data_IF_087157927323
#
_entry.id   IF_087157927323
#
_cell.length_a   1.000
_cell.length_b   1.000
_cell.length_c   1.000
_cell.angle_alpha   90.00
_cell.angle_beta   90.00
_cell.angle_gamma   90.00
#
_symmetry.space_group_name_H-M   'P 1'
#
loop_
_entity.id
_entity.type
_entity.pdbx_description
1 polymer ?
#
# COMPACT_ATOMS: atom_id res chain seq x y z
N UNK A 1 -27.43 -32.05 -18.41
CA UNK A 1 -25.53 -31.74 -18.03
C UNK A 1 -24.99 -30.04 -17.42
N UNK A 2 -26.03 -29.26 -17.92
CA UNK A 2 -25.95 -27.83 -18.01
C UNK A 2 -25.67 -27.25 -16.26
N UNK A 3 -26.71 -27.77 -15.39
CA UNK A 3 -26.93 -27.53 -13.81
C UNK A 3 -25.86 -28.19 -12.91
N UNK A 4 -24.88 -28.91 -13.59
CA UNK A 4 -24.02 -29.40 -12.88
C UNK A 4 -22.53 -28.61 -12.89
N UNK A 5 -22.59 -28.33 -14.39
CA UNK A 5 -21.80 -27.07 -14.76
C UNK A 5 -21.85 -25.72 -13.67
N UNK A 6 -22.88 -25.26 -13.81
CA UNK A 6 -23.48 -24.08 -12.58
C UNK A 6 -23.07 -24.07 -11.05
N UNK A 7 -23.23 -25.26 -10.57
CA UNK A 7 -22.91 -25.47 -9.17
C UNK A 7 -21.37 -25.42 -8.73
N UNK A 8 -20.72 -26.07 -9.82
CA UNK A 8 -19.18 -26.30 -9.61
C UNK A 8 -18.61 -24.76 -10.05
N UNK A 9 -19.03 -23.98 -11.01
CA UNK A 9 -18.73 -22.76 -10.84
C UNK A 9 -18.79 -21.72 -9.53
N UNK A 10 -20.10 -21.75 -9.08
CA UNK A 10 -20.75 -21.51 -8.10
C UNK A 10 -19.81 -21.79 -6.95
N UNK A 11 -19.71 -23.03 -6.35
CA UNK A 11 -18.77 -23.05 -5.44
C UNK A 11 -17.46 -22.88 -5.43
N UNK A 12 -16.87 -22.71 -6.75
CA UNK A 12 -15.37 -22.06 -6.87
C UNK A 12 -15.13 -20.45 -6.57
N UNK A 13 -16.30 -19.78 -7.06
CA UNK A 13 -16.92 -18.60 -6.85
C UNK A 13 -16.55 -17.95 -5.89
N UNK A 14 -17.41 -18.95 -4.43
CA UNK A 14 -17.87 -18.63 -3.50
C UNK A 14 -16.38 -19.20 -2.15
N UNK A 15 -15.80 -20.18 -2.87
CA UNK A 15 -14.31 -20.67 -2.39
C UNK A 15 -13.69 -19.33 -2.23
N UNK A 16 -13.46 -18.72 -3.48
CA UNK A 16 -12.64 -17.46 -3.89
C UNK A 16 -12.97 -16.26 -2.52
N UNK A 17 -14.31 -15.84 -2.83
CA UNK A 17 -14.96 -14.95 -1.87
C UNK A 17 -14.28 -15.24 -0.23
N UNK A 18 -15.13 -16.24 0.03
CA UNK A 18 -14.42 -16.49 1.57
C UNK A 18 -13.24 -16.38 1.88
N UNK A 19 -12.40 -16.81 0.68
CA UNK A 19 -10.69 -16.67 1.02
C UNK A 19 -10.32 -15.11 1.23
N UNK A 20 -10.61 -14.52 -0.09
CA UNK A 20 -10.62 -12.96 0.30
C UNK A 20 -11.50 -12.17 1.41
N UNK A 21 -12.67 -12.65 1.87
CA UNK A 21 -12.79 -12.05 2.90
C UNK A 21 -12.15 -12.21 4.41
N UNK A 22 -11.69 -13.46 4.49
CA UNK A 22 -10.70 -14.27 5.33
C UNK A 22 -9.27 -13.16 5.24
N UNK A 23 -8.97 -12.92 3.98
CA UNK A 23 -7.71 -12.22 4.13
C UNK A 23 -7.91 -10.64 4.44
N UNK A 24 -9.20 -10.56 3.89
CA UNK A 24 -9.47 -8.71 4.66
C UNK A 24 -9.70 -8.97 6.31
N UNK A 25 -10.05 -9.41 6.69
CA UNK A 25 -10.20 -9.50 8.54
C UNK A 25 -9.39 -10.44 8.98
N UNK A 26 -7.90 -10.42 8.40
CA UNK A 26 -6.65 -11.34 8.82
C UNK A 26 -5.78 -9.52 9.44
N UNK A 27 -5.00 -9.46 10.52
CA UNK A 27 -4.48 -8.46 10.58
C UNK A 27 -3.27 -8.45 9.65
N UNK A 28 -3.17 -7.51 8.23
CA UNK A 28 -2.63 -7.55 7.64
C UNK A 28 -1.26 -6.79 7.45
N UNK A 29 -0.39 -7.97 8.03
CA UNK A 29 1.18 -7.09 8.12
C UNK A 29 1.98 -6.95 6.71
N UNK A 30 1.48 -5.99 6.36
CA UNK A 30 1.65 -6.05 4.25
C UNK A 30 3.73 -5.60 4.14
N UNK A 31 3.76 -5.48 5.23
CA UNK A 31 5.41 -5.67 5.28
C UNK A 31 6.06 -7.32 4.74
N UNK A 32 5.17 -8.40 5.36
CA UNK A 32 5.32 -9.44 5.13
C UNK A 32 4.46 -10.42 3.72
N UNK A 33 3.17 -9.93 3.66
CA UNK A 33 2.06 -10.60 2.87
C UNK A 33 2.39 -9.65 1.34
N UNK A 34 3.28 -8.71 1.00
CA UNK A 34 3.34 -7.97 -0.23
C UNK A 34 4.32 -8.90 -0.71
N UNK A 35 5.63 -9.54 0.51
CA UNK A 35 6.80 -10.47 0.03
C UNK A 35 6.20 -11.82 -0.77
N UNK A 36 4.90 -12.25 -0.17
CA UNK A 36 4.16 -13.79 -0.46
C UNK A 36 4.03 -13.22 -1.94
N UNK A 37 3.42 -12.44 -2.17
CA UNK A 37 3.35 -12.04 -3.75
C UNK A 37 4.69 -12.34 -5.02
N UNK A 38 5.90 -11.14 -4.37
CA UNK A 38 6.90 -11.78 -5.06
C UNK A 38 7.65 -13.18 -4.58
N UNK A 39 7.75 -13.60 -3.60
CA UNK A 39 8.39 -15.17 -3.86
C UNK A 39 7.47 -16.11 -4.55
N UNK A 40 5.67 -15.93 -4.46
CA UNK A 40 5.06 -16.81 -4.68
C UNK A 40 5.31 -16.40 -6.58
N UNK A 41 5.21 -15.19 -6.98
CA UNK A 41 5.72 -14.90 -8.21
C UNK A 41 6.91 -15.70 -8.97
N UNK A 42 8.08 -15.66 -7.91
CA UNK A 42 9.35 -15.92 -8.41
C UNK A 42 9.31 -17.26 -8.26
N UNK A 43 8.62 -18.46 -7.26
CA UNK A 43 8.23 -19.44 -7.40
C UNK A 43 7.12 -19.61 -8.53
N UNK A 44 6.21 -19.20 -8.89
CA UNK A 44 5.28 -19.92 -9.96
C UNK A 44 6.00 -19.56 -11.39
N UNK A 45 7.28 -18.46 -11.47
CA UNK A 45 8.13 -17.73 -12.46
C UNK A 45 8.97 -19.02 -12.38
N UNK A 46 9.66 -19.72 -11.57
CA UNK A 46 10.26 -20.64 -11.33
C UNK A 46 9.86 -21.99 -12.00
N UNK A 47 8.58 -22.04 -11.21
CA UNK A 47 7.86 -23.59 -11.62
C UNK A 47 7.52 -23.62 -13.31
N UNK A 48 6.80 -22.41 -13.92
CA UNK A 48 6.55 -21.98 -14.78
C UNK A 48 7.67 -22.66 -15.84
N UNK A 49 9.03 -21.82 -15.64
CA UNK A 49 10.43 -21.96 -16.54
C UNK A 49 10.72 -22.94 -16.31
N UNK A 50 10.66 -24.32 -15.15
CA UNK A 50 11.24 -25.11 -15.39
C UNK A 50 10.17 -26.10 -15.90
N UNK A 51 9.19 -26.06 -16.03
CA UNK A 51 7.91 -26.45 -16.81
C UNK A 51 7.82 -26.33 -18.49
N UNK A 52 8.32 -25.10 -18.96
CA UNK A 52 8.57 -24.62 -20.23
C UNK A 52 10.23 -25.63 -20.50
N UNK A 53 11.17 -25.61 -19.85
CA UNK A 53 12.56 -26.40 -19.60
C UNK A 53 12.48 -27.66 -20.12
N UNK A 54 11.39 -28.46 -19.33
CA UNK A 54 11.46 -29.89 -19.39
C UNK A 54 10.49 -30.03 -20.65
N UNK A 55 9.58 -28.94 -21.56
CA UNK A 55 8.87 -29.02 -22.52
C UNK A 55 10.05 -29.17 -23.79
N UNK A 56 10.86 -27.87 -23.59
CA UNK A 56 11.72 -27.67 -24.42
C UNK A 56 12.94 -28.52 -24.80
N UNK A 57 13.38 -29.70 -23.50
CA UNK A 57 14.27 -30.11 -23.73
C UNK A 57 13.61 -32.03 -24.06
N UNK A 58 12.76 -31.88 -24.82
CA UNK A 58 11.93 -32.84 -25.47
C UNK A 58 11.95 -33.03 -26.71
N UNK A 59 12.51 -31.63 -27.25
CA UNK A 59 12.91 -31.50 -28.45
C UNK A 59 13.99 -31.33 -28.99
N UNK A 60 14.41 -32.06 -30.09
CA UNK A 60 15.65 -32.51 -30.81
C UNK A 60 16.04 -31.40 -31.44
N UNK A 61 16.45 -30.36 -30.83
CA UNK A 61 16.91 -28.85 -31.83
C UNK A 61 18.25 -28.92 -31.60
N UNK A 62 18.95 -27.94 -31.94
CA UNK A 62 20.38 -27.27 -32.41
C UNK A 62 20.84 -26.65 -30.69
N UNK A 63 21.37 -26.97 -30.09
CA UNK A 63 21.45 -26.73 -28.95
C UNK A 63 21.54 -25.13 -28.33
N UNK A 64 22.02 -24.42 -29.45
CA UNK A 64 21.93 -22.41 -29.70
C UNK A 64 20.79 -21.96 -30.01
N UNK A 65 19.46 -22.92 -30.21
CA UNK A 65 18.38 -22.35 -31.04
C UNK A 65 17.36 -22.68 -29.52
N UNK A 66 17.76 -23.53 -28.87
CA UNK A 66 17.36 -23.78 -27.26
C UNK A 66 17.47 -22.91 -26.60
N UNK A 67 18.58 -22.31 -26.28
CA UNK A 67 19.05 -21.42 -25.45
C UNK A 67 18.11 -19.98 -26.15
N UNK A 68 18.56 -19.66 -27.18
CA UNK A 68 17.90 -18.38 -27.62
C UNK A 68 16.07 -18.41 -27.26
N UNK A 69 15.39 -19.57 -27.32
CA UNK A 69 14.31 -19.74 -26.99
C UNK A 69 13.99 -19.48 -25.39
N UNK A 70 14.94 -20.13 -25.02
CA UNK A 70 14.53 -20.20 -23.24
C UNK A 70 14.75 -18.55 -22.61
N UNK A 71 15.80 -17.64 -23.46
CA UNK A 71 16.47 -16.49 -22.99
C UNK A 71 14.77 -15.49 -23.49
N UNK A 72 14.41 -16.08 -24.90
CA UNK A 72 13.41 -14.89 -25.75
C UNK A 72 12.35 -15.54 -24.48
N UNK A 73 11.75 -16.68 -24.06
CA UNK A 73 10.37 -16.45 -23.01
C UNK A 73 10.89 -16.00 -21.41
N UNK A 74 12.22 -16.09 -21.22
CA UNK A 74 12.28 -15.23 -19.97
C UNK A 74 11.90 -13.78 -20.26
N UNK A 75 12.51 -12.91 -21.31
CA UNK A 75 12.04 -11.76 -21.50
C UNK A 75 10.70 -11.22 -21.35
N UNK A 76 10.12 -11.92 -22.15
CA UNK A 76 8.33 -11.92 -22.65
C UNK A 76 7.76 -12.05 -21.44
N UNK A 77 8.85 -13.23 -20.56
CA UNK A 77 7.60 -13.40 -19.24
C UNK A 77 7.64 -12.16 -17.82
N UNK A 78 9.54 -11.71 -17.62
CA UNK A 78 10.01 -10.35 -16.78
C UNK A 78 8.91 -9.43 -17.61
N UNK A 79 8.56 -9.00 -18.70
CA UNK A 79 8.14 -7.73 -19.35
C UNK A 79 6.51 -7.97 -19.58
N UNK A 80 5.44 -9.13 -19.22
CA UNK A 80 4.21 -9.41 -19.04
C UNK A 80 3.87 -8.75 -17.78
N UNK A 81 5.00 -10.05 -16.80
CA UNK A 81 4.70 -9.79 -14.96
C UNK A 81 4.79 -8.56 -14.69
N UNK A 82 5.84 -7.91 -14.69
CA UNK A 82 6.56 -6.51 -14.53
C UNK A 82 5.28 -5.29 -14.79
N UNK A 83 5.55 -5.73 -16.44
CA UNK A 83 3.73 -4.57 -17.15
C UNK A 83 2.47 -5.00 -16.09
N UNK A 84 2.54 -6.04 -15.66
CA UNK A 84 0.91 -6.21 -14.65
C UNK A 84 0.66 -5.93 -14.06
N UNK A 85 2.24 -5.57 -12.83
CA UNK A 85 2.63 -4.80 -11.88
C UNK A 85 2.11 -3.77 -11.79
N UNK A 86 3.72 -3.31 -13.09
CA UNK A 86 3.39 -1.74 -13.17
C UNK A 86 1.65 -1.16 -13.79
N UNK A 87 0.74 -1.65 -14.76
CA UNK A 87 -0.29 -1.26 -14.44
C UNK A 87 -1.19 -1.10 -13.48
N UNK A 88 -1.42 -2.18 -12.40
CA UNK A 88 -1.52 -2.15 -11.32
C UNK A 88 -1.07 -0.87 -10.62
N UNK A 89 0.02 -0.97 -10.49
CA UNK A 89 0.55 0.57 -9.69
C UNK A 89 -0.22 2.11 -10.19
N UNK A 90 0.09 1.99 -11.49
CA UNK A 90 -0.55 2.94 -12.22
C UNK A 90 -2.28 3.31 -12.03
N UNK A 91 -2.70 2.20 -11.64
CA UNK A 91 -4.57 2.14 -12.01
C UNK A 91 -4.78 2.74 -10.12
N UNK A 92 -3.80 2.34 -9.67
CA UNK A 92 -3.74 2.71 -8.01
C UNK A 92 -3.86 3.89 -7.82
N UNK A 93 -2.62 4.74 -8.28
CA UNK A 93 -2.39 5.88 -8.58
C UNK A 93 -3.13 6.97 -9.07
N UNK A 94 -3.77 6.17 -10.10
CA UNK A 94 -4.87 6.87 -10.73
C UNK A 94 -6.27 7.16 -9.73
N UNK A 95 -6.67 6.22 -9.15
CA UNK A 95 -7.87 6.35 -8.26
C UNK A 95 -7.44 6.94 -6.76
N UNK A 96 -6.66 6.90 -6.72
CA UNK A 96 -6.21 7.50 -5.67
C UNK A 96 -5.84 9.36 -5.82
N UNK A 97 -5.12 9.56 -7.14
CA UNK A 97 -5.41 10.82 -7.51
C UNK A 97 -7.02 11.16 -7.66
N UNK A 98 -7.60 10.34 -8.39
CA UNK A 98 -9.37 11.36 -8.11
C UNK A 98 -10.13 11.15 -7.01
N UNK A 99 -9.92 10.33 -5.59
CA UNK A 99 -10.31 10.73 -4.64
C UNK A 99 -9.35 11.44 -3.80
N UNK A 100 -8.03 11.83 -4.07
CA UNK A 100 -7.02 12.65 -3.10
C UNK A 100 -8.25 13.85 -2.73
N UNK A 101 -9.08 15.14 -3.89
CA UNK A 101 -9.54 16.00 -2.95
C UNK A 101 -10.42 15.83 -1.79
N UNK A 102 -11.38 14.67 -1.94
CA UNK A 102 -12.18 14.16 -1.24
C UNK A 102 -11.56 14.09 0.54
N UNK A 103 -10.68 13.08 0.38
CA UNK A 103 -9.26 12.76 1.14
C UNK A 103 -8.66 14.15 1.59
N UNK A 104 -8.16 15.47 1.30
CA UNK A 104 -7.69 16.37 1.73
C UNK A 104 -8.73 16.87 2.48
N UNK A 105 -10.29 17.16 1.67
CA UNK A 105 -11.27 17.70 3.12
C UNK A 105 -11.59 17.01 4.19
N UNK A 106 -11.28 15.78 3.89
CA UNK A 106 -12.11 14.79 5.23
C UNK A 106 -10.91 15.33 6.29
N UNK A 107 -9.66 15.00 5.71
CA UNK A 107 -8.22 15.05 6.73
C UNK A 107 -8.21 16.54 7.27
N UNK A 108 -8.72 17.58 7.07
CA UNK A 108 -8.74 18.67 7.38
C UNK A 108 -10.15 19.24 8.12
N UNK A 109 -11.08 18.24 7.82
CA UNK A 109 -12.24 18.69 8.50
C UNK A 109 -11.92 17.90 9.98
N UNK A 110 -11.57 16.79 9.71
CA UNK A 110 -11.18 15.90 11.35
C UNK A 110 -10.03 16.40 11.73
N UNK A 111 -9.22 16.57 11.07
CA UNK A 111 -7.67 17.82 11.78
C UNK A 111 -8.69 18.58 12.92
N UNK A 112 -9.02 19.35 12.03
CA UNK A 112 -9.52 20.84 13.09
C UNK A 112 -10.73 20.35 13.87
N UNK A 113 -11.92 19.48 13.96
CA UNK A 113 -12.42 19.22 14.83
C UNK A 113 -11.98 18.63 15.95
N UNK A 114 -11.31 17.39 15.57
CA UNK A 114 -9.98 17.08 17.08
C UNK A 114 -9.35 18.41 17.72
N UNK A 115 -8.97 19.15 17.11
CA UNK A 115 -8.27 20.64 17.23
C UNK A 115 -8.94 21.19 18.58
N UNK A 116 -10.34 21.33 17.83
CA UNK A 116 -11.32 22.20 18.47
C UNK A 116 -12.05 21.44 19.75
N UNK A 117 -11.64 20.02 19.65
CA UNK A 117 -12.48 19.16 20.58
C UNK A 117 -11.75 19.10 21.55
N UNK A 118 -10.49 19.10 20.81
CA UNK A 118 -9.74 18.91 22.45
C UNK A 118 -8.88 20.17 23.15
N UNK A 119 -9.14 20.88 22.65
CA UNK A 119 -9.16 22.57 23.27
C UNK A 119 -10.17 22.73 24.24
N UNK A 120 -11.49 22.52 23.76
CA UNK A 120 -12.41 22.40 24.45
C UNK A 120 -12.89 21.71 25.59
N UNK A 121 -12.62 20.34 25.56
CA UNK A 121 -12.33 19.50 26.61
C UNK A 121 -10.73 19.34 27.44
N UNK A 122 -10.15 20.11 27.19
CA UNK A 122 -9.14 20.25 27.78
C UNK A 122 -9.59 21.75 28.79
N UNK A 123 -10.00 22.93 28.30
CA UNK A 123 -10.72 24.03 29.40
C UNK A 123 -11.67 23.87 30.42
N UNK A 124 -12.75 22.64 29.76
CA UNK A 124 -13.69 22.36 30.29
C UNK A 124 -13.50 21.00 31.99
N UNK A 125 -12.42 20.78 31.27
CA UNK A 125 -12.02 19.74 32.40
C UNK A 125 -11.19 20.26 33.76
N UNK A 126 -10.46 21.57 32.81
CA UNK A 126 -9.31 21.87 34.24
C UNK A 126 -10.58 22.78 35.39
N UNK A 127 -11.50 23.42 34.79
CA UNK A 127 -12.36 24.00 35.77
C UNK A 127 -13.54 23.10 36.84
N UNK A 128 -13.56 21.75 36.45
CA UNK A 128 -14.44 20.93 36.90
C UNK A 128 -13.37 20.60 38.09
N UNK A 129 -14.55 20.95 38.95
CA UNK A 129 -14.15 20.22 40.43
C UNK A 129 -15.11 19.16 41.02
N UNK A 130 -16.06 18.74 40.51
CA UNK A 130 -16.78 17.31 40.38
C UNK A 130 -17.06 16.50 39.60
N UNK A 131 -16.99 15.50 39.36
CA UNK A 131 -17.15 14.37 37.72
C UNK A 131 -18.94 14.61 37.56
N UNK A 132 -19.40 14.94 36.33
CA UNK A 132 -20.79 15.03 36.02
C UNK A 132 -20.77 14.22 35.14
N UNK A 133 -22.21 13.94 34.71
CA UNK A 133 -22.62 13.12 33.39
C UNK A 133 -22.26 13.48 31.78
N UNK A 134 -22.58 14.98 32.19
CA UNK A 134 -21.19 15.65 31.07
C UNK A 134 -19.87 15.79 30.76
N UNK A 135 -19.73 15.71 31.77
CA UNK A 135 -17.91 15.55 31.70
C UNK A 135 -17.23 14.22 31.11
N UNK A 136 -18.08 12.91 31.54
CA UNK A 136 -18.11 11.74 31.08
C UNK A 136 -18.30 11.84 29.69
N UNK A 137 -19.18 12.83 29.26
CA UNK A 137 -19.31 12.56 27.90
C UNK A 137 -18.68 13.55 26.86
N UNK A 138 -18.21 14.64 27.51
CA UNK A 138 -17.54 15.37 26.76
C UNK A 138 -15.80 14.55 26.66
N UNK A 139 -15.15 13.56 27.70
CA UNK A 139 -13.90 13.22 27.74
C UNK A 139 -14.16 11.80 26.87
N UNK A 140 -15.33 10.38 26.14
CA UNK A 140 -15.84 10.20 25.75
C UNK A 140 -15.71 10.66 24.20
N UNK A 141 -16.01 11.78 24.05
CA UNK A 141 -16.43 12.82 22.56
C UNK A 141 -14.70 12.80 22.11
N UNK A 142 -13.98 13.08 22.87
CA UNK A 142 -12.88 13.81 22.99
C UNK A 142 -11.88 12.63 22.49
N UNK A 143 -12.12 11.33 23.86
CA UNK A 143 -11.09 9.64 23.00
C UNK A 143 -11.56 9.45 21.56
N UNK A 144 -13.13 9.62 21.74
CA UNK A 144 -13.95 8.76 19.99
C UNK A 144 -13.17 10.12 18.77
N UNK A 145 -12.99 11.25 19.17
CA UNK A 145 -12.55 12.49 17.83
C UNK A 145 -11.01 12.21 17.50
N UNK A 146 -10.40 11.77 19.31
CA UNK A 146 -8.81 11.37 18.90
C UNK A 146 -8.54 10.21 18.17
N UNK A 147 -9.45 8.93 18.11
CA UNK A 147 -9.24 7.92 17.93
C UNK A 147 -9.21 8.40 16.20
N UNK A 148 -10.27 8.14 15.85
CA UNK A 148 -10.65 8.86 14.30
C UNK A 148 -9.24 9.53 13.59
N UNK A 149 -9.02 10.01 14.34
CA UNK A 149 -7.93 11.59 14.02
C UNK A 149 -6.46 10.13 14.06
N UNK A 150 -6.21 9.55 14.91
CA UNK A 150 -4.75 8.97 15.04
C UNK A 150 -5.17 7.70 14.11
N UNK A 151 -6.24 7.16 14.00
CA UNK A 151 -6.71 5.84 12.98
C UNK A 151 -6.14 6.74 11.11
N UNK A 152 -6.76 7.74 10.92
CA UNK A 152 -6.17 8.13 9.81
C UNK A 152 -5.14 8.50 9.69
N UNK A 153 -4.68 9.11 10.41
CA UNK A 153 -3.06 9.79 10.41
C UNK A 153 -2.36 8.08 10.21
N UNK A 154 -2.28 7.23 11.32
CA UNK A 154 -1.76 6.34 10.88
C UNK A 154 -2.14 5.25 9.39
N UNK A 155 -3.29 5.75 9.55
CA UNK A 155 -3.41 4.96 7.60
C UNK A 155 -2.80 5.53 6.75
N UNK A 156 -2.80 6.84 6.24
CA UNK A 156 -2.04 8.00 5.93
C UNK A 156 -0.32 7.44 5.76
N UNK A 157 0.28 7.50 6.72
CA UNK A 157 1.80 7.12 6.99
C UNK A 157 1.74 5.69 6.64
N UNK A 158 1.10 4.78 6.81
CA UNK A 158 1.39 3.61 6.62
C UNK A 158 1.15 3.26 4.81
N UNK A 159 0.27 4.13 4.10
CA UNK A 159 0.11 4.16 2.71
C UNK A 159 1.20 5.15 2.04
N UNK A 160 2.12 5.77 3.15
CA UNK A 160 3.26 6.44 2.66
C UNK A 160 3.96 5.95 2.45
N UNK A 161 4.67 5.36 3.90
CA UNK A 161 5.61 3.91 3.76
C UNK A 161 5.76 3.09 3.01
N UNK A 162 4.28 2.67 2.32
CA UNK A 162 4.11 1.20 1.56
C UNK A 162 4.31 1.70 0.63
N UNK A 163 3.84 3.17 -0.55
CA UNK A 163 4.42 3.69 -1.50
C UNK A 163 5.88 3.54 -1.87
N UNK A 164 6.48 4.02 -0.79
CA UNK A 164 8.25 4.14 -0.63
C UNK A 164 8.44 3.07 -1.01
N UNK A 165 8.43 2.17 -0.22
CA UNK A 165 8.83 0.65 -0.17
C UNK A 165 8.84 0.25 -1.30
N UNK A 166 8.14 0.33 -2.55
CA UNK A 166 7.82 -0.12 -3.75
C UNK A 166 9.31 0.20 -4.45
N UNK A 167 9.75 1.25 -4.48
CA UNK A 167 11.02 2.16 -4.81
C UNK A 167 12.20 1.32 -4.32
N UNK A 168 11.97 1.32 -2.94
CA UNK A 168 13.23 0.34 -2.32
C UNK A 168 13.12 -0.89 -2.72
N UNK A 169 11.95 -1.39 -3.04
CA UNK A 169 12.16 -3.32 -3.62
C UNK A 169 12.27 -3.35 -4.87
N UNK A 170 12.89 -2.60 -5.93
CA UNK A 170 13.02 -2.50 -7.18
C UNK A 170 14.10 -2.28 -7.09
N UNK A 171 14.66 -1.12 -6.01
CA UNK A 171 15.66 -1.59 -6.15
C UNK A 171 16.94 -2.30 -5.85
N UNK A 172 16.23 -2.64 -4.90
CA UNK A 172 17.11 -4.52 -3.72
C UNK A 172 17.11 -5.70 -4.91
N UNK A 173 16.33 -5.48 -6.09
CA UNK A 173 16.61 -6.64 -7.05
C UNK A 173 17.45 -6.78 -7.51
N UNK A 174 18.29 -7.85 -7.53
CA UNK A 174 19.81 -7.69 -8.59
C UNK A 174 19.59 -7.83 -10.26
N UNK A 175 18.80 -7.09 -10.30
CA UNK A 175 17.80 -6.63 -11.58
C UNK A 175 19.43 -6.35 -12.91
N UNK A 176 20.49 -5.39 -12.20
CA UNK A 176 21.67 -5.13 -12.78
C UNK A 176 22.38 -6.18 -12.98
N UNK A 177 22.24 -7.06 -12.17
CA UNK A 177 23.67 -8.02 -12.60
C UNK A 177 22.77 -9.72 -13.10
N UNK A 178 21.31 -9.51 -13.00
CA UNK A 178 20.82 -10.59 -13.67
C UNK A 178 20.47 -10.68 -15.21
N UNK A 179 20.39 -8.92 -15.14
CA UNK A 179 19.79 -8.98 -16.45
C UNK A 179 21.02 -8.81 -17.27
N UNK A 180 21.39 -9.90 -17.81
CA UNK A 180 22.46 -9.65 -19.02
C UNK A 180 22.04 -9.06 -20.43
N UNK A 181 23.19 -7.79 -20.81
CA UNK A 181 23.23 -7.47 -22.03
C UNK A 181 23.41 -8.91 -22.93
N UNK A 182 22.26 -8.59 -23.96
CA UNK A 182 22.49 -9.62 -25.56
C UNK A 182 21.80 -8.19 -26.55
N UNK A 183 22.76 -8.32 -27.57
CA UNK A 183 22.61 -7.54 -28.97
C UNK A 183 21.65 -7.93 -29.31
N UNK A 184 20.90 -9.27 -29.44
CA UNK A 184 19.68 -9.46 -29.78
C UNK A 184 18.66 -8.89 -29.47
N UNK A 185 18.75 -8.73 -27.86
CA UNK A 185 16.95 -8.24 -27.34
C UNK A 185 17.23 -6.80 -26.33
N UNK A 186 18.30 -5.99 -27.55
CA UNK A 186 18.52 -4.68 -26.99
C UNK A 186 17.59 -3.98 -26.34
N UNK A 187 16.60 -3.93 -27.06
CA UNK A 187 15.19 -3.13 -27.17
C UNK A 187 14.20 -3.75 -25.92
N UNK A 188 14.60 -4.73 -25.54
CA UNK A 188 13.63 -5.23 -24.56
C UNK A 188 14.56 -4.86 -23.26
N UNK A 189 15.77 -5.38 -22.92
CA UNK A 189 16.34 -4.46 -21.97
C UNK A 189 16.19 -3.02 -21.67
N UNK A 190 16.52 -2.16 -22.99
CA UNK A 190 16.41 -0.87 -22.22
C UNK A 190 14.80 -0.66 -21.92
N UNK A 191 13.77 -1.28 -22.27
CA UNK A 191 12.38 -1.09 -21.54
C UNK A 191 12.34 -1.56 -20.61
N UNK A 192 12.43 -2.55 -20.33
CA UNK A 192 12.10 -2.96 -18.71
C UNK A 192 13.18 -2.17 -17.83
N UNK A 193 14.53 -1.98 -18.55
CA UNK A 193 15.36 -1.20 -17.51
C UNK A 193 14.44 0.36 -17.32
N UNK A 194 14.03 1.09 -18.59
CA UNK A 194 13.26 2.82 -18.53
C UNK A 194 12.31 3.03 -17.06
N UNK A 195 11.34 1.11 -17.63
CA UNK A 195 10.08 1.09 -16.80
C UNK A 195 10.51 0.77 -15.50
N UNK A 196 12.16 0.07 -15.08
CA UNK A 196 11.81 -0.17 -13.56
C UNK A 196 12.44 1.34 -13.05
N UNK A 197 13.31 1.97 -13.76
CA UNK A 197 13.80 2.98 -13.19
C UNK A 197 12.45 3.92 -13.37
N UNK A 198 11.59 4.34 -13.76
CA UNK A 198 10.26 5.15 -13.47
C UNK A 198 9.41 4.57 -12.67
N UNK A 199 8.80 3.31 -12.50
CA UNK A 199 8.54 2.87 -11.31
C UNK A 199 9.34 3.52 -9.77
N UNK A 200 10.86 3.40 -9.80
CA UNK A 200 12.05 3.88 -8.92
C UNK A 200 11.50 5.26 -8.77
N UNK A 201 11.45 5.82 -9.72
CA UNK A 201 11.09 7.68 -9.50
C UNK A 201 10.05 7.72 -8.58
N UNK A 202 8.91 7.59 -9.38
CA UNK A 202 7.87 7.76 -9.53
C UNK A 202 7.69 6.82 -7.77
N UNK A 203 8.17 6.06 -7.28
CA UNK A 203 7.41 5.54 -6.21
C UNK A 203 8.09 6.37 -4.73
N UNK A 204 8.78 7.03 -5.09
CA UNK A 204 10.18 7.93 -4.35
C UNK A 204 8.92 9.36 -3.99
N UNK A 205 8.13 9.32 -4.78
CA UNK A 205 7.34 10.73 -4.84
C UNK A 205 6.32 10.54 -3.29
N UNK A 206 5.97 11.23 -2.77
CA UNK A 206 5.23 11.25 -2.09
C UNK A 206 3.25 11.34 -2.49
N UNK A 207 2.58 11.20 -1.60
CA UNK A 207 1.38 10.92 -2.67
C UNK A 207 0.63 12.31 -2.15
N UNK A 208 1.17 13.40 -1.76
CA UNK A 208 0.78 14.63 -1.55
C UNK A 208 -0.77 14.55 -0.88
N UNK A 209 -0.70 13.87 0.05
CA UNK A 209 -2.10 13.99 0.88
C UNK A 209 -1.78 14.74 1.83
N UNK A 210 -1.99 15.99 1.18
CA UNK A 210 -1.31 17.66 2.33
C UNK A 210 -2.37 18.46 2.49
N UNK A 211 -3.73 17.55 2.63
CA UNK A 211 -4.82 19.00 3.29
C UNK A 211 -5.19 20.31 2.77
N UNK A 212 -5.02 20.06 1.40
CA UNK A 212 -5.31 21.36 0.54
C UNK A 212 -3.71 22.15 0.63
N UNK A 213 -2.43 22.19 1.34
CA UNK A 213 -1.24 22.61 1.56
C UNK A 213 -1.19 23.42 2.39
N UNK A 214 -2.14 23.17 3.47
CA UNK A 214 -1.81 23.49 4.89
C UNK A 214 -0.55 22.65 5.56
N UNK A 215 -1.16 22.16 5.55
CA UNK A 215 0.13 20.59 6.64
C UNK A 215 0.04 19.40 5.86
N UNK A 216 1.10 18.60 6.00
CA UNK A 216 0.77 17.10 5.76
C UNK A 216 0.00 16.33 7.03
N UNK A 217 -0.88 15.63 6.34
CA UNK A 217 -1.90 14.75 7.40
C UNK A 217 -0.88 13.32 7.87
N UNK A 218 0.11 13.54 8.78
CA UNK A 218 0.73 12.41 9.03
C UNK A 218 0.55 12.26 10.82
N UNK A 219 1.06 10.69 11.15
CA UNK A 219 1.02 10.46 12.50
C UNK A 219 2.06 11.35 13.63
N UNK A 220 2.82 11.80 12.76
CA UNK A 220 3.63 12.99 13.43
C UNK A 220 2.86 14.31 14.59
N UNK A 221 2.42 14.34 13.28
CA UNK A 221 1.26 16.16 13.27
C UNK A 221 -0.16 15.83 14.62
N UNK A 222 -0.45 14.18 14.64
CA UNK A 222 -1.46 13.71 15.20
C UNK A 222 -0.88 13.91 17.08
N UNK A 223 0.24 13.79 17.19
CA UNK A 223 1.45 13.49 18.63
C UNK A 223 1.59 14.77 18.81
N UNK A 224 2.06 15.79 17.99
CA UNK A 224 2.53 17.10 18.29
C UNK A 224 0.87 17.75 18.64
N UNK A 225 -0.04 17.69 18.07
CA UNK A 225 -1.42 18.32 18.56
C UNK A 225 -1.78 17.46 19.93
N UNK A 226 -1.80 16.09 20.33
CA UNK A 226 -1.63 15.27 21.68
C UNK A 226 -1.26 16.54 22.71
N UNK A 227 0.37 16.35 21.97
CA UNK A 227 1.10 16.98 23.36
C UNK A 227 0.84 18.42 23.68
N UNK A 228 0.13 19.30 22.56
CA UNK A 228 -0.44 20.51 22.49
C UNK A 228 -1.47 20.41 23.15
N UNK A 229 -2.56 19.64 23.27
CA UNK A 229 -3.43 19.75 24.08
C UNK A 229 -3.43 19.33 25.67
N UNK A 230 -2.69 18.39 26.13
CA UNK A 230 -1.98 18.05 27.54
C UNK A 230 -1.26 19.53 27.83
N UNK A 231 -0.71 20.16 27.54
CA UNK A 231 0.37 21.69 27.74
C UNK A 231 -0.60 22.52 27.80
N UNK A 232 -1.87 22.57 27.11
CA UNK A 232 -3.37 23.47 27.38
C UNK A 232 -3.86 22.96 28.34
N UNK A 233 -4.07 21.84 28.62
CA UNK A 233 -4.97 21.34 29.89
C UNK A 233 -3.93 21.60 31.10
N UNK A 234 -2.67 21.35 31.26
CA UNK A 234 -1.70 21.77 32.39
C UNK A 234 -1.47 22.61 32.64
N UNK A 235 -1.40 24.05 31.82
CA UNK A 235 -1.68 25.55 32.04
C UNK A 235 -2.70 25.71 32.75
N UNK A 236 -4.06 25.24 31.73
CA UNK A 236 -5.30 25.68 32.46
C UNK A 236 -5.50 25.24 34.17
N UNK A 237 -5.22 24.22 34.04
CA UNK A 237 -5.22 23.60 35.52
C UNK A 237 -4.10 24.36 36.42
N UNK A 238 -2.59 24.45 36.37
CA UNK A 238 -2.01 25.28 36.59
C UNK A 238 -2.44 26.48 37.19
N UNK A 239 -2.93 27.30 36.31
CA UNK A 239 -3.96 28.98 36.56
C UNK A 239 -4.83 29.29 36.86
N UNK A 240 -5.38 27.99 36.96
CA UNK A 240 -6.97 28.26 37.15
C UNK A 240 -7.61 27.82 38.49
#
# INVERSE_FOLDING_TARGET
MEALARSRLWSRCKSRATAYYRALTRDFNYSTDFFFGQEFLMAIAGARLNSTNRMLELEPGNSQQQELMKKHYFWKFVQEEFGDCVQLHIEFLAMLNRIRPFLNATFLIVYYSTVMSLSSGAIYVSQMKNITVFSLNTLYYCVWISFECATLSRAVSILTDTHESIGWAVYNLDWPEKLEWDDQFQEEYRSVRATMLNVMVVAQQPLRLNCYGFFEFTQDRFYELLNMAYSMYTFFRDFV
#
